data_IF_870194704591
#
_entry.id   IF_870194704591
#
_cell.length_a   1.000
_cell.length_b   1.000
_cell.length_c   1.000
_cell.angle_alpha   90.00
_cell.angle_beta   90.00
_cell.angle_gamma   90.00
#
_symmetry.space_group_name_H-M   'P 1'
#
loop_
_entity.id
_entity.type
_entity.pdbx_description
1 polymer ?
#
# COMPACT_ATOMS: atom_id res chain seq x y z
N UNK A 1 11.89 0.46 -2.59
CA UNK A 1 12.24 1.16 -3.80
C UNK A 1 10.84 1.76 -4.09
N UNK A 2 10.28 2.41 -4.92
CA UNK A 2 8.71 3.14 -4.58
C UNK A 2 8.26 3.33 -6.36
N UNK A 3 7.70 3.21 -6.15
CA UNK A 3 6.66 3.18 -7.52
C UNK A 3 5.75 4.62 -7.57
N UNK A 4 5.33 5.38 -8.80
CA UNK A 4 4.44 6.38 -8.55
C UNK A 4 3.86 6.36 -9.62
N UNK A 5 2.62 6.99 -9.20
CA UNK A 5 1.49 6.89 -10.40
C UNK A 5 0.62 8.12 -10.40
N UNK A 6 0.50 8.29 -11.65
CA UNK A 6 0.05 10.52 -11.76
C UNK A 6 -1.42 10.39 -11.19
N UNK A 7 -2.11 9.22 -10.73
CA UNK A 7 -3.23 9.10 -9.67
C UNK A 7 -2.96 9.52 -8.52
N UNK A 8 -1.36 10.13 -8.04
CA UNK A 8 -1.01 10.45 -6.86
C UNK A 8 -1.27 9.22 -5.87
N UNK A 9 -1.21 7.56 -5.94
CA UNK A 9 -0.71 6.68 -5.30
C UNK A 9 1.05 6.72 -5.37
N UNK A 10 1.40 6.00 -4.26
CA UNK A 10 2.37 5.78 -4.59
C UNK A 10 2.71 4.66 -3.48
N UNK A 11 3.34 3.64 -4.22
CA UNK A 11 3.96 2.25 -3.68
C UNK A 11 5.10 2.23 -2.88
N UNK A 12 5.40 2.24 -1.82
CA UNK A 12 6.70 1.69 -1.33
C UNK A 12 7.04 0.19 -0.55
N UNK A 13 8.08 -0.04 -0.91
CA UNK A 13 8.61 -1.07 -0.25
C UNK A 13 9.54 -1.34 0.73
N UNK A 14 8.72 -2.08 2.06
CA UNK A 14 9.06 -1.99 2.90
C UNK A 14 10.19 -3.30 3.26
N UNK A 15 11.33 -3.07 3.27
CA UNK A 15 12.00 -4.93 3.31
C UNK A 15 13.24 -4.08 4.84
N UNK A 16 12.71 -4.31 6.21
CA UNK A 16 13.22 -3.88 7.35
C UNK A 16 13.94 -5.10 7.47
N UNK A 17 15.12 -5.61 7.50
CA UNK A 17 16.40 -6.23 7.25
C UNK A 17 16.67 -7.25 9.01
N UNK A 18 15.47 -6.14 10.16
CA UNK A 18 15.04 -7.26 11.14
C UNK A 18 14.25 -8.08 11.26
N UNK A 19 12.87 -7.93 10.56
CA UNK A 19 12.03 -8.36 10.44
C UNK A 19 11.70 -9.30 8.56
N UNK A 20 11.92 -10.54 8.57
CA UNK A 20 12.01 -11.71 7.16
C UNK A 20 10.74 -11.28 6.54
N UNK A 21 9.96 -10.27 6.78
CA UNK A 21 8.52 -10.22 6.43
C UNK A 21 8.49 -9.12 5.08
N UNK A 22 8.34 -9.15 3.92
CA UNK A 22 8.42 -7.98 3.40
C UNK A 22 6.65 -7.39 3.46
N UNK A 23 7.01 -6.42 3.30
CA UNK A 23 5.22 -5.31 3.26
C UNK A 23 5.90 -4.35 2.19
N UNK A 24 3.99 -4.36 1.74
CA UNK A 24 4.07 -2.95 0.92
C UNK A 24 3.20 -2.05 1.44
N UNK A 25 4.04 -0.73 1.37
CA UNK A 25 3.05 0.53 1.89
C UNK A 25 2.55 1.09 0.43
N UNK A 26 0.98 1.55 0.48
CA UNK A 26 0.37 1.89 -0.31
C UNK A 26 0.14 3.95 0.13
N UNK A 27 0.15 4.63 -0.31
CA UNK A 27 0.02 5.91 0.40
C UNK A 27 -0.81 6.35 -0.80
N UNK A 28 -1.31 7.40 -0.66
CA UNK A 28 -2.28 8.94 -1.20
C UNK A 28 -2.25 10.32 -1.21
N UNK A 29 -1.37 10.27 -1.95
CA UNK A 29 -0.84 12.22 -1.72
C UNK A 29 -0.46 12.22 -0.67
N UNK A 30 1.06 11.18 -0.34
CA UNK A 30 1.53 11.51 0.51
C UNK A 30 1.02 11.01 2.15
N UNK A 31 -0.15 10.27 2.08
CA UNK A 31 -0.87 9.86 3.30
C UNK A 31 -0.69 8.00 3.45
N UNK A 32 -0.47 7.27 4.51
CA UNK A 32 -0.51 5.68 4.23
C UNK A 32 -1.96 5.55 4.35
N UNK A 33 -2.62 4.96 3.29
CA UNK A 33 -4.01 4.83 3.47
C UNK A 33 -4.32 2.82 3.52
N UNK A 34 -2.92 2.55 2.68
CA UNK A 34 -3.39 0.89 2.89
C UNK A 34 -2.08 0.29 3.19
N UNK A 35 -1.43 -1.07 3.64
CA UNK A 35 -0.65 -1.82 3.62
C UNK A 35 -0.72 -3.67 3.29
N UNK A 36 0.00 -3.55 2.53
CA UNK A 36 -0.28 -5.40 2.00
C UNK A 36 1.11 -5.97 2.60
N UNK A 37 0.84 -7.12 3.62
CA UNK A 37 1.63 -8.01 3.96
C UNK A 37 1.35 -9.21 3.49
N UNK A 38 2.84 -10.23 3.94
CA UNK A 38 3.03 -11.21 3.24
C UNK A 38 3.39 -12.31 3.95
N UNK A 39 2.90 -12.06 5.55
CA UNK A 39 3.34 -13.42 6.69
C UNK A 39 3.08 -14.31 6.32
N UNK A 40 1.56 -14.52 5.89
CA UNK A 40 1.07 -16.01 5.81
C UNK A 40 0.90 -16.72 4.57
N UNK A 41 2.07 -15.90 3.46
CA UNK A 41 2.58 -16.69 2.58
C UNK A 41 1.50 -15.82 1.21
N UNK A 42 2.00 -16.22 0.34
CA UNK A 42 1.87 -15.51 -1.41
C UNK A 42 0.36 -15.48 -1.59
N UNK A 43 -0.65 -16.83 -1.19
CA UNK A 43 -1.92 -17.01 -1.45
C UNK A 43 -2.87 -16.94 -0.19
N UNK A 44 -1.91 -16.36 1.08
CA UNK A 44 -3.10 -15.36 1.76
C UNK A 44 -2.45 -13.81 2.26
N UNK A 45 -2.09 -13.53 1.37
CA UNK A 45 -2.06 -11.81 1.55
C UNK A 45 -2.91 -11.18 1.50
N UNK A 46 -2.63 -10.70 2.87
CA UNK A 46 -3.57 -9.57 3.68
C UNK A 46 -3.27 -8.09 3.07
N UNK A 47 -4.59 -7.11 3.44
CA UNK A 47 -4.12 -6.00 3.14
C UNK A 47 -4.85 -5.17 4.41
N UNK A 48 -3.89 -4.31 5.22
CA UNK A 48 -4.56 -3.32 6.34
C UNK A 48 -5.48 -2.60 6.00
N UNK A 49 -6.18 -1.14 5.81
CA UNK A 49 -6.44 -0.03 5.66
C UNK A 49 -6.99 0.91 6.71
N UNK A 50 -5.93 1.84 6.90
CA UNK A 50 -5.66 2.43 7.92
C UNK A 50 -6.31 4.03 7.30
N UNK A 51 -7.08 4.66 8.68
CA UNK A 51 -7.96 5.44 9.05
C UNK A 51 -7.29 6.63 9.84
N UNK A 52 -6.56 5.73 10.42
CA UNK A 52 -5.83 6.50 11.76
C UNK A 52 -4.68 7.45 11.32
N UNK A 53 -4.02 7.10 10.40
CA UNK A 53 -3.07 7.62 9.35
C UNK A 53 -3.37 8.80 8.50
N UNK A 54 -3.89 9.10 8.34
CA UNK A 54 -4.72 10.20 7.09
C UNK A 54 -4.81 11.47 8.39
N UNK A 55 -4.77 12.59 8.27
CA UNK A 55 -5.03 14.05 8.43
C UNK A 55 -6.43 14.17 9.06
N UNK A 56 -7.25 14.46 9.94
CA UNK A 56 -8.76 14.90 9.88
C UNK A 56 -8.96 15.53 8.80
N UNK A 57 -8.59 16.55 8.31
CA UNK A 57 -8.66 17.17 6.83
C UNK A 57 -8.90 16.39 5.88
N UNK A 58 -8.43 15.29 5.59
CA UNK A 58 -8.08 14.53 4.40
C UNK A 58 -8.74 12.98 4.58
N UNK A 59 -8.92 12.50 6.10
CA UNK A 59 -10.29 11.90 6.73
C UNK A 59 -11.81 11.79 5.77
N UNK A 60 -12.41 12.75 5.89
CA UNK A 60 -13.09 13.36 5.06
C UNK A 60 -13.13 13.37 3.77
N UNK A 61 -12.17 13.32 3.26
CA UNK A 61 -11.62 13.41 1.87
C UNK A 61 -11.05 11.62 1.72
N UNK A 62 -11.12 10.90 2.37
CA UNK A 62 -10.50 9.18 2.18
C UNK A 62 -11.25 8.79 1.28
N UNK A 63 -11.72 9.24 0.14
CA UNK A 63 -11.78 8.82 -1.44
C UNK A 63 -11.19 9.07 -2.66
N UNK A 64 -10.87 8.04 -3.26
CA UNK A 64 -9.58 7.90 -3.91
C UNK A 64 -10.71 7.06 -5.28
N UNK A 65 -10.12 7.39 -6.91
CA UNK A 65 -10.45 6.68 -7.63
C UNK A 65 -10.69 5.29 -7.46
N UNK A 66 -11.60 4.56 -7.74
CA UNK A 66 -11.52 3.24 -7.42
C UNK A 66 -10.49 2.17 -8.70
N UNK A 67 -10.26 2.76 -9.48
CA UNK A 67 -9.68 2.11 -10.84
C UNK A 67 -8.51 2.41 -10.30
N UNK A 68 -7.66 3.44 -9.93
CA UNK A 68 -6.54 3.94 -9.76
C UNK A 68 -6.06 3.13 -8.12
N UNK A 69 -6.90 2.79 -7.31
CA UNK A 69 -6.34 2.08 -6.12
C UNK A 69 -6.52 0.66 -6.77
N UNK A 70 -7.51 -0.13 -7.27
CA UNK A 70 -7.26 -1.25 -7.76
C UNK A 70 -5.78 -1.97 -8.29
N UNK A 71 -5.38 -0.72 -9.34
CA UNK A 71 -4.04 -0.75 -9.86
C UNK A 71 -3.05 -0.75 -9.22
N UNK A 72 -2.96 0.41 -7.64
CA UNK A 72 -2.09 0.79 -6.72
C UNK A 72 -2.18 -1.01 -6.35
N UNK A 73 -2.83 -1.37 -6.09
CA UNK A 73 -3.17 -3.05 -5.17
C UNK A 73 -2.58 -3.79 -5.94
N UNK A 74 -2.52 -3.92 -7.51
CA UNK A 74 -2.60 -5.40 -8.45
C UNK A 74 -0.98 -4.67 -8.15
N UNK A 75 0.00 -3.66 -8.95
CA UNK A 75 1.38 -3.61 -8.53
C UNK A 75 1.79 -3.88 -7.71
N UNK A 76 1.19 -3.50 -6.41
CA UNK A 76 1.76 -3.49 -5.23
C UNK A 76 2.04 -5.16 -4.19
N UNK A 77 0.38 -6.13 -5.07
CA UNK A 77 0.57 -7.48 -4.44
C UNK A 77 1.28 -8.46 -5.23
N UNK A 78 1.49 -7.32 -6.89
CA UNK A 78 3.04 -8.26 -8.43
C UNK A 78 4.17 -7.92 -7.23
N UNK A 79 4.00 -7.11 -6.87
CA UNK A 79 5.61 -6.59 -6.06
C UNK A 79 6.21 -7.41 -5.08
N UNK A 80 4.82 -8.06 -4.41
CA UNK A 80 5.61 -8.81 -3.19
C UNK A 80 5.41 -10.13 -3.58
N UNK A 81 5.26 -10.90 -4.79
CA UNK A 81 4.96 -11.96 -5.28
C UNK A 81 6.76 -12.23 -5.93
N UNK A 82 7.14 -11.23 -6.48
CA UNK A 82 8.42 -11.39 -7.35
C UNK A 82 9.55 -11.27 -6.35
N UNK A 83 9.40 -10.73 -5.20
CA UNK A 83 10.37 -10.46 -4.19
C UNK A 83 10.38 -11.44 -3.06
#
# INVERSE_FOLDING_TARGET
>A
MAINLDSGFEILYLSDLKYNEMTVEIQYKGQQVAQINKDKGFEKMEIDIYSEYVNLDFLSELKFPLSDFLEAINIASTALRDA
#
